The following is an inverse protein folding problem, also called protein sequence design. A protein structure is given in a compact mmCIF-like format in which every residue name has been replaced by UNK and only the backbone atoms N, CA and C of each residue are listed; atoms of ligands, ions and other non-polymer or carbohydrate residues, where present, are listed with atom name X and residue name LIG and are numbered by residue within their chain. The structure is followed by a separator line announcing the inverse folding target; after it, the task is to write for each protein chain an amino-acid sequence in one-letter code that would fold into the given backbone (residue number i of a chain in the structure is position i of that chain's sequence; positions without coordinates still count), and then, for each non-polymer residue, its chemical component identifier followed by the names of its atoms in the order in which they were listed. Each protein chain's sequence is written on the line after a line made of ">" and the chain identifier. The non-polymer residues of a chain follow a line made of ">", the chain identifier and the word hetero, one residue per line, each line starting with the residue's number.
data_IF_114034577475
#
_entry.id   IF_114034577475
#
_cell.length_a   1.000
_cell.length_b   1.000
_cell.length_c   1.000
_cell.angle_alpha   90.00
_cell.angle_beta   90.00
_cell.angle_gamma   90.00
#
_symmetry.space_group_name_H-M   'P 1'
#
loop_
_entity.id
_entity.type
_entity.pdbx_description
1 polymer ?
#
# COMPACT_ATOMS: atom_id res chain seq x y z
N UNK A 1 23.80 -16.13 3.33
CA UNK A 1 22.56 -15.67 2.70
C UNK A 1 21.63 -14.65 3.84
N UNK A 2 21.08 -14.03 3.46
CA UNK A 2 20.05 -13.15 4.03
C UNK A 2 18.80 -13.68 3.68
N UNK A 3 17.65 -14.25 4.65
CA UNK A 3 16.31 -14.91 4.42
C UNK A 3 15.64 -13.83 3.29
N UNK A 4 15.14 -13.98 2.79
CA UNK A 4 14.37 -12.78 1.79
C UNK A 4 12.57 -13.93 2.35
N UNK A 5 11.95 -13.77 3.08
CA UNK A 5 10.70 -14.33 3.43
C UNK A 5 9.76 -13.49 1.80
N UNK A 6 10.23 -13.93 1.64
CA UNK A 6 8.99 -13.82 0.44
C UNK A 6 9.19 -14.61 -0.77
N UNK A 7 8.69 -15.93 -1.40
CA UNK A 7 8.64 -16.28 -2.36
C UNK A 7 7.72 -15.81 -3.26
N UNK A 8 8.34 -15.38 -4.44
CA UNK A 8 8.10 -14.24 -5.78
C UNK A 8 7.24 -15.57 -6.33
N UNK A 9 6.00 -16.61 -6.08
CA UNK A 9 5.26 -17.28 -6.99
C UNK A 9 4.17 -16.73 -7.05
N UNK A 10 4.42 -17.29 -8.75
CA UNK A 10 3.17 -16.48 -9.83
C UNK A 10 1.91 -17.32 -9.80
N UNK A 11 0.49 -16.46 -9.37
CA UNK A 11 -0.83 -17.49 -9.21
C UNK A 11 -0.89 -19.26 -10.25
N UNK A 12 -0.15 -18.44 -11.29
CA UNK A 12 -0.30 -20.24 -12.26
C UNK A 12 1.07 -21.19 -11.11
N UNK A 13 1.85 -20.64 -10.74
CA UNK A 13 2.59 -21.56 -9.80
C UNK A 13 2.32 -22.37 -8.18
N UNK A 14 1.87 -21.06 -7.83
CA UNK A 14 0.89 -21.46 -6.68
C UNK A 14 -0.55 -22.66 -6.86
N UNK A 15 -1.18 -22.01 -8.30
CA UNK A 15 -2.17 -23.58 -8.26
C UNK A 15 -1.70 -24.82 -8.51
N UNK A 16 -0.63 -24.60 -9.37
CA UNK A 16 0.28 -26.09 -9.46
C UNK A 16 0.45 -26.26 -8.16
N UNK A 17 1.50 -25.96 -7.00
CA UNK A 17 1.66 -26.06 -5.61
C UNK A 17 0.62 -26.71 -4.98
N UNK A 18 -0.82 -25.65 -4.98
CA UNK A 18 -1.58 -25.92 -4.25
C UNK A 18 -2.58 -27.56 -4.87
N UNK A 19 -2.44 -27.83 -6.20
CA UNK A 19 -2.87 -28.81 -6.80
C UNK A 19 -2.45 -30.67 -6.71
N UNK A 20 -0.66 -30.08 -6.53
CA UNK A 20 0.23 -31.22 -6.15
C UNK A 20 0.26 -31.80 -4.70
N UNK A 21 0.20 -31.03 -3.58
CA UNK A 21 -0.14 -30.95 -2.55
C UNK A 21 -1.81 -31.44 -2.53
N UNK A 22 -2.92 -31.25 -3.40
CA UNK A 22 -3.68 -31.93 -2.68
C UNK A 22 -3.91 -33.27 -3.71
N UNK A 23 -2.59 -33.64 -4.67
CA UNK A 23 -2.72 -35.18 -4.98
C UNK A 23 -2.38 -35.95 -4.18
N UNK A 24 -1.73 -35.51 -3.04
CA UNK A 24 -0.64 -36.32 -2.05
C UNK A 24 -1.42 -36.60 -0.44
N UNK A 25 -2.71 -35.81 -0.34
CA UNK A 25 -3.48 -35.58 1.25
C UNK A 25 -4.94 -35.88 0.59
N UNK A 26 -5.10 -36.82 2.00
CA UNK A 26 -6.66 -36.94 1.67
C UNK A 26 -7.45 -36.16 2.19
N UNK A 27 -7.61 -34.77 2.63
CA UNK A 27 -8.10 -33.54 2.76
C UNK A 27 -7.75 -32.55 2.05
N UNK A 28 -7.81 -33.20 0.63
CA UNK A 28 -7.57 -32.46 -0.56
C UNK A 28 -8.34 -31.28 -1.09
N UNK A 29 -9.55 -31.47 -0.69
CA UNK A 29 -10.80 -30.59 -1.21
C UNK A 29 -10.65 -29.25 -0.27
N UNK A 30 -10.07 -29.14 0.89
CA UNK A 30 -10.12 -27.80 1.75
C UNK A 30 -8.58 -27.09 1.08
N UNK A 31 -7.61 -27.98 0.79
CA UNK A 31 -6.23 -27.47 0.01
C UNK A 31 -6.85 -26.87 -1.31
N UNK A 32 -7.86 -27.19 -1.85
CA UNK A 32 -7.93 -26.79 -3.05
C UNK A 32 -8.85 -25.73 -3.48
N UNK A 33 -9.99 -25.41 -2.26
CA UNK A 33 -10.31 -24.50 -2.27
C UNK A 33 -9.43 -23.16 -1.55
N UNK A 34 -8.49 -23.46 -0.88
CA UNK A 34 -7.50 -22.78 0.19
C UNK A 34 -6.73 -21.76 -0.73
N UNK A 35 -6.51 -22.81 -2.41
CA UNK A 35 -5.81 -22.10 -3.30
C UNK A 35 -6.00 -21.67 -4.70
N UNK A 36 -7.47 -21.50 -4.58
CA UNK A 36 -7.97 -20.84 -6.20
C UNK A 36 -8.61 -19.82 -5.58
N UNK A 37 -9.55 -19.52 -4.51
CA UNK A 37 -10.78 -18.78 -4.20
C UNK A 37 -10.31 -17.86 -3.27
N UNK A 38 -9.61 -18.47 -2.24
CA UNK A 38 -9.48 -17.16 -1.02
C UNK A 38 -8.18 -16.78 -0.70
N UNK A 39 -7.79 -16.20 -1.79
CA UNK A 39 -6.85 -15.04 -1.93
C UNK A 39 -7.39 -13.84 -2.92
N UNK A 40 -8.61 -14.25 -3.35
CA UNK A 40 -9.13 -12.98 -4.65
C UNK A 40 -9.80 -12.06 -3.63
N UNK A 41 -10.47 -12.02 -2.24
CA UNK A 41 -10.98 -11.17 -1.61
C UNK A 41 -10.11 -10.38 -0.83
N UNK A 42 -9.30 -10.96 0.13
CA UNK A 42 -8.10 -10.20 0.80
C UNK A 42 -7.50 -9.35 0.24
N UNK A 43 -7.24 -9.61 -0.81
CA UNK A 43 -6.51 -8.95 -2.29
C UNK A 43 -7.34 -7.33 -2.75
N UNK A 44 -8.43 -7.84 -2.83
CA UNK A 44 -9.83 -6.41 -2.82
C UNK A 44 -9.79 -5.83 -1.80
N UNK A 45 -9.38 -6.23 -0.33
CA UNK A 45 -9.46 -5.46 0.43
C UNK A 45 -8.36 -4.24 0.59
N UNK A 46 -6.92 -4.92 -0.22
CA UNK A 46 -5.68 -3.99 0.08
C UNK A 46 -5.96 -3.01 -0.70
N UNK A 47 -7.00 -2.73 -2.02
CA UNK A 47 -6.78 -1.95 -3.15
C UNK A 47 -7.74 -0.90 -2.70
N UNK A 48 -6.87 0.24 -3.11
CA UNK A 48 -7.85 1.91 -2.91
C UNK A 48 -8.71 1.88 -3.87
N UNK A 49 -9.79 2.25 -3.34
CA UNK A 49 -10.90 2.58 -4.01
C UNK A 49 -11.33 3.24 -5.21
N UNK A 50 -10.20 4.35 -5.82
CA UNK A 50 -10.20 5.51 -6.55
C UNK A 50 -9.21 5.55 -7.24
N UNK A 51 -8.43 4.14 -8.04
CA UNK A 51 -7.40 4.18 -8.87
C UNK A 51 -7.99 4.67 -10.35
N UNK A 52 -6.87 5.84 -10.46
CA UNK A 52 -7.02 7.06 -12.19
C UNK A 52 -6.10 5.95 -12.79
N UNK A 53 -6.33 4.74 -13.53
CA UNK A 53 -5.37 4.03 -14.58
C UNK A 53 -5.92 4.04 -16.35
N UNK A 54 -4.92 4.60 -16.71
CA UNK A 54 -4.75 4.74 -18.05
C UNK A 54 -3.18 4.12 -19.04
N UNK A 55 -3.06 4.04 -20.33
CA UNK A 55 -2.04 3.17 -20.88
C UNK A 55 -0.81 3.97 -20.35
N UNK A 56 -0.65 5.35 -19.78
CA UNK A 56 0.86 5.80 -19.54
C UNK A 56 0.85 6.10 -18.33
N UNK A 57 -0.09 6.12 -17.54
CA UNK A 57 -0.26 6.38 -16.05
C UNK A 57 -1.06 5.45 -15.28
N UNK A 58 -0.60 5.31 -13.86
CA UNK A 58 -1.89 4.59 -12.78
C UNK A 58 -1.30 5.54 -11.62
N UNK A 59 -2.33 5.87 -11.06
CA UNK A 59 -1.97 6.53 -9.75
C UNK A 59 -3.50 6.62 -9.09
N UNK A 60 -3.13 7.56 -7.85
CA UNK A 60 -4.59 8.01 -6.51
C UNK A 60 -4.15 9.20 -6.28
N UNK A 61 -5.44 9.70 -5.61
CA UNK A 61 -5.40 10.65 -4.60
C UNK A 61 -4.36 10.77 -3.59
N UNK A 62 -3.61 11.78 -3.35
CA UNK A 62 -2.98 11.10 -1.97
C UNK A 62 -3.27 10.87 -0.87
N UNK A 63 -4.94 11.60 -0.61
CA UNK A 63 -6.09 11.31 0.68
C UNK A 63 -5.81 10.22 0.79
N UNK A 64 -6.58 9.00 -0.47
CA UNK A 64 -6.84 7.98 -0.49
C UNK A 64 -5.83 7.23 0.03
N UNK A 65 -4.88 7.62 -0.39
CA UNK A 65 -3.71 6.36 0.21
C UNK A 65 -3.49 6.86 1.54
N UNK A 66 -3.49 7.76 2.11
CA UNK A 66 -3.62 8.30 3.14
C UNK A 66 -4.37 7.49 4.35
N UNK A 67 -5.61 7.55 3.66
CA UNK A 67 -6.98 7.00 4.67
C UNK A 67 -6.63 5.25 4.26
N UNK A 68 -6.27 5.32 3.58
CA UNK A 68 -6.12 3.52 3.06
C UNK A 68 -4.52 3.18 3.64
N UNK A 69 -4.05 3.66 3.91
CA UNK A 69 -2.71 3.59 4.52
C UNK A 69 -2.88 3.56 6.04
N UNK A 70 -3.46 4.35 7.01
CA UNK A 70 -4.20 4.51 8.16
C UNK A 70 -4.96 3.68 8.70
N UNK A 71 -5.95 3.43 8.04
CA UNK A 71 -7.00 2.18 8.16
C UNK A 71 -6.64 0.71 8.33
N UNK A 72 -5.43 0.41 7.44
CA UNK A 72 -4.93 -0.91 7.72
C UNK A 72 -3.50 -0.63 8.81
N UNK A 73 -2.99 0.30 9.09
CA UNK A 73 -2.14 0.65 10.26
C UNK A 73 -3.30 0.15 11.65
N UNK A 74 -4.27 0.96 11.35
CA UNK A 74 -5.54 0.56 12.62
C UNK A 74 -6.03 -0.80 12.69
N UNK A 75 -5.83 -1.19 11.54
CA UNK A 75 -5.86 -3.10 11.65
C UNK A 75 -5.18 -3.81 12.33
N UNK A 76 -4.17 -3.72 12.89
CA UNK A 76 -2.94 -4.18 13.14
C UNK A 76 -3.01 -4.67 14.75
N UNK A 77 -3.35 -5.66 14.83
CA UNK A 77 -3.38 -6.37 16.29
C UNK A 77 -2.99 -5.32 17.10
N UNK A 78 -1.50 -5.36 17.60
CA UNK A 78 -0.81 -4.60 18.75
C UNK A 78 -1.29 -2.74 18.54
N UNK A 79 -2.30 -2.43 17.76
CA UNK A 79 -2.20 -1.08 17.40
C UNK A 79 -3.64 -0.89 17.87
N UNK A 80 -4.31 -2.12 17.65
CA UNK A 80 -5.64 -2.36 18.07
C UNK A 80 -5.64 -2.42 19.68
N UNK A 81 -4.40 -3.38 20.29
CA UNK A 81 -4.72 -3.61 21.64
C UNK A 81 -3.67 -2.20 21.86
N UNK A 82 -3.63 -1.71 21.78
CA UNK A 82 -2.56 -0.44 22.35
C UNK A 82 -3.51 0.49 22.45
N UNK A 83 -4.48 0.70 21.39
CA UNK A 83 -5.86 1.71 21.37
C UNK A 83 -6.55 0.88 22.35
N UNK A 84 -7.14 -0.11 22.61
CA UNK A 84 -8.44 -0.70 23.14
C UNK A 84 -7.95 -0.59 25.01
N UNK A 85 -6.50 -0.64 25.12
CA UNK A 85 -5.92 -0.49 26.40
C UNK A 85 -5.70 1.43 27.31
N UNK A 86 -5.96 1.94 26.21
CA UNK A 86 -6.27 3.65 26.57
C UNK A 86 -7.64 3.92 26.26
N UNK A 87 -8.48 3.60 26.55
CA UNK A 87 -9.78 3.50 26.30
C UNK A 87 -10.11 2.71 27.94
N UNK A 88 -10.27 3.84 29.15
CA UNK A 88 -10.88 3.17 30.25
C UNK A 88 -12.46 3.27 30.41
N UNK A 89 -12.70 1.85 29.78
CA UNK A 89 -14.66 2.00 30.34
C UNK A 89 -15.03 2.81 30.69
N UNK A 90 -14.27 3.45 32.32
CA UNK A 90 -14.81 4.12 33.28
C UNK A 90 -14.62 6.03 33.01
N UNK A 91 -13.63 5.90 31.95
CA UNK A 91 -13.18 7.52 31.59
C UNK A 91 -14.08 8.14 30.70
N UNK A 92 -15.25 7.94 30.45
CA UNK A 92 -16.56 8.28 29.88
C UNK A 92 -16.73 9.56 30.14
N UNK A 93 -16.12 10.47 30.68
CA UNK A 93 -16.51 11.82 30.81
C UNK A 93 -17.49 12.45 30.06
N UNK A 94 -18.93 12.66 30.70
CA UNK A 94 -20.08 13.14 30.13
C UNK A 94 -20.39 14.27 29.46
N UNK A 95 -19.36 13.97 28.53
CA UNK A 95 -19.73 15.21 27.26
C UNK A 95 -21.25 14.93 26.23
N UNK A 96 -21.63 15.29 26.21
CA UNK A 96 -23.25 15.71 25.94
C UNK A 96 -23.38 14.82 24.08
N UNK A 97 -22.61 13.79 23.78
CA UNK A 97 -23.03 12.61 22.96
C UNK A 97 -21.98 11.46 23.30
N UNK A 98 -21.46 11.11 24.30
CA UNK A 98 -21.09 10.21 24.41
C UNK A 98 -19.84 9.38 23.14
N UNK A 99 -18.96 9.75 22.37
CA UNK A 99 -18.13 9.40 21.52
C UNK A 99 -16.45 9.89 21.99
N UNK A 100 -16.13 9.08 22.68
CA UNK A 100 -14.30 8.98 23.02
C UNK A 100 -13.99 9.11 21.81
N UNK A 101 -13.46 10.27 21.21
CA UNK A 101 -12.56 10.87 20.13
C UNK A 101 -11.13 10.32 20.30
N UNK A 102 -10.36 9.10 20.02
CA UNK A 102 -9.29 9.73 19.61
C UNK A 102 -8.42 10.32 18.56
N UNK A 103 -7.34 11.28 18.39
CA UNK A 103 -6.89 11.98 17.63
C UNK A 103 -5.47 11.56 17.72
N UNK A 104 -5.08 11.24 16.05
CA UNK A 104 -3.87 10.20 15.86
C UNK A 104 -3.00 11.27 14.85
N UNK A 105 -1.31 10.97 14.58
CA UNK A 105 -0.72 11.59 13.80
C UNK A 105 0.02 10.51 13.21
N UNK A 106 -0.50 10.81 11.76
CA UNK A 106 0.44 9.81 10.75
C UNK A 106 1.75 10.58 10.08
N UNK A 107 2.93 10.14 10.54
CA UNK A 107 3.84 10.70 9.80
C UNK A 107 4.45 10.10 8.92
N UNK A 108 5.09 10.05 7.31
CA UNK A 108 5.66 9.71 6.65
C UNK A 108 6.58 10.64 5.91
N UNK A 109 7.28 10.39 4.90
CA UNK A 109 8.06 10.79 4.00
C UNK A 109 7.42 10.58 2.75
N UNK A 110 7.61 10.97 1.59
CA UNK A 110 7.40 11.29 0.48
C UNK A 110 8.22 11.19 -0.64
N UNK A 111 8.32 11.45 -2.17
CA UNK A 111 9.59 11.39 -3.23
C UNK A 111 8.79 10.79 -4.38
N UNK A 112 10.02 10.85 -5.01
CA UNK A 112 10.04 10.66 -6.58
C UNK A 112 11.18 10.38 -7.12
N UNK A 113 11.21 9.15 -8.42
CA UNK A 113 12.54 8.82 -9.25
C UNK A 113 11.89 8.18 -10.10
N UNK A 114 13.04 8.60 -11.29
CA UNK A 114 13.09 8.17 -12.33
C UNK A 114 13.99 6.98 -12.76
N UNK A 115 13.50 5.86 -13.75
CA UNK A 115 13.97 4.72 -14.10
C UNK A 115 14.20 4.55 -15.28
N UNK A 116 15.36 5.07 -16.31
CA UNK A 116 15.59 4.58 -17.77
C UNK A 116 15.68 3.25 -18.21
N UNK A 117 15.75 2.19 -19.35
CA UNK A 117 16.16 1.19 -19.62
C UNK A 117 15.23 0.18 -19.34
N UNK A 118 13.86 0.21 -19.47
CA UNK A 118 12.45 -0.44 -19.50
C UNK A 118 12.37 -1.08 -21.01
N UNK A 119 11.69 -2.39 -20.45
CA UNK A 119 11.54 -3.41 -22.29
C UNK A 119 10.60 -2.33 -22.82
N UNK A 120 10.55 -2.06 -24.02
CA UNK A 120 9.54 -1.47 -24.74
C UNK A 120 8.81 -2.87 -25.46
N UNK A 121 7.49 -2.67 -25.27
CA UNK A 121 6.37 -4.03 -25.37
C UNK A 121 5.45 -3.32 -26.91
N UNK A 122 5.35 -4.18 -27.53
CA UNK A 122 4.38 -3.83 -28.58
C UNK A 122 2.79 -3.30 -27.94
N UNK A 123 2.63 -2.44 -27.14
CA UNK A 123 1.73 -1.82 -26.45
C UNK A 123 1.33 -0.99 -27.38
N UNK A 124 -0.05 -1.14 -28.15
CA UNK A 124 -0.34 -0.02 -28.55
C UNK A 124 -1.13 1.33 -27.92
N UNK A 125 -0.25 2.40 -27.94
CA UNK A 125 -0.84 3.79 -27.15
C UNK A 125 -1.87 4.57 -28.75
N UNK A 126 -2.85 5.18 -27.54
CA UNK A 126 -3.48 6.10 -28.02
C UNK A 126 -2.64 7.97 -28.93
N UNK A 127 -1.68 7.80 -28.58
CA UNK A 127 -0.59 8.97 -29.14
C UNK A 127 0.58 8.27 -29.28
N UNK A 128 1.10 8.89 -30.61
CA UNK A 128 2.42 8.06 -31.36
C UNK A 128 3.50 8.67 -30.43
N UNK A 129 3.42 9.68 -29.36
CA UNK A 129 4.41 9.86 -28.56
C UNK A 129 5.09 9.34 -27.42
N UNK A 130 3.73 8.10 -27.24
CA UNK A 130 3.95 7.45 -25.62
C UNK A 130 4.58 6.22 -25.84
N UNK A 131 5.68 6.13 -24.86
CA UNK A 131 6.34 4.92 -24.95
C UNK A 131 6.83 4.35 -23.66
N UNK A 132 6.99 3.30 -22.80
CA UNK A 132 7.01 2.29 -21.74
C UNK A 132 8.89 2.57 -21.27
N UNK A 133 9.46 2.89 -22.24
CA UNK A 133 10.63 2.50 -22.00
C UNK A 133 11.47 3.27 -20.95
N UNK A 134 10.56 3.96 -20.10
CA UNK A 134 11.21 5.20 -19.28
C UNK A 134 9.58 4.75 -18.22
N UNK A 135 10.06 4.66 -16.85
CA UNK A 135 9.30 5.00 -15.46
C UNK A 135 9.51 6.25 -15.14
N UNK A 136 8.43 7.14 -14.34
CA UNK A 136 8.65 7.76 -13.13
C UNK A 136 7.31 7.72 -12.37
N UNK A 137 8.37 7.61 -11.13
CA UNK A 137 7.18 7.18 -9.98
C UNK A 137 7.17 7.95 -8.67
N UNK A 138 5.84 8.21 -8.05
CA UNK A 138 5.78 8.97 -7.43
C UNK A 138 5.40 7.80 -5.94
N UNK A 139 6.10 8.46 -4.70
CA UNK A 139 6.48 6.76 -3.85
C UNK A 139 5.47 7.50 -1.87
N UNK A 140 5.09 7.12 -1.54
CA UNK A 140 4.90 7.29 -0.20
C UNK A 140 5.45 6.12 0.88
N UNK A 141 6.14 6.72 2.15
CA UNK A 141 6.61 5.76 3.04
C UNK A 141 6.04 6.30 4.43
N UNK A 142 5.45 5.21 5.08
CA UNK A 142 4.83 5.47 6.42
C UNK A 142 5.76 5.67 7.43
N UNK A 143 5.93 6.21 8.57
CA UNK A 143 7.55 6.23 9.05
C UNK A 143 7.15 5.84 10.70
N UNK A 144 5.92 6.42 10.79
CA UNK A 144 4.71 6.39 12.90
C UNK A 144 3.70 7.12 12.65
N UNK A 145 2.70 5.90 13.67
CA UNK A 145 1.33 6.07 13.58
C UNK A 145 1.85 6.51 15.89
N UNK A 146 0.88 7.77 15.75
CA UNK A 146 0.95 7.98 17.24
C UNK A 146 0.03 8.98 17.68
N UNK A 147 -0.30 9.00 18.92
CA UNK A 147 -1.30 9.82 19.50
C UNK A 147 -0.77 11.11 19.00
N UNK A 148 -1.84 12.16 19.03
CA UNK A 148 -1.36 13.67 19.39
C UNK A 148 -1.21 14.07 20.09
N UNK A 149 -0.26 14.86 20.83
CA UNK A 149 0.15 15.42 22.00
C UNK A 149 0.96 14.57 22.71
N UNK A 150 1.14 13.16 22.25
CA UNK A 150 1.75 12.00 23.00
C UNK A 150 2.60 12.06 22.18
N UNK A 151 4.09 11.50 23.40
CA UNK A 151 5.30 11.25 22.46
C UNK A 151 5.57 9.72 22.06
N UNK A 152 4.55 8.99 22.65
CA UNK A 152 4.60 7.43 22.51
C UNK A 152 4.12 7.31 21.27
N UNK A 153 4.73 6.03 20.15
CA UNK A 153 4.40 5.58 19.23
C UNK A 153 3.49 4.85 19.74
N UNK A 154 2.20 4.46 18.17
CA UNK A 154 1.05 2.95 18.51
C UNK A 154 2.06 2.58 17.30
N UNK A 155 2.45 2.60 16.91
CA UNK A 155 3.34 1.84 15.58
C UNK A 155 4.29 2.61 14.84
N UNK A 156 5.38 2.24 14.91
CA UNK A 156 6.79 2.61 13.86
C UNK A 156 7.31 1.47 13.06
N UNK A 157 7.48 2.44 11.90
CA UNK A 157 8.15 1.73 10.66
C UNK A 157 9.77 1.37 11.13
N UNK A 158 10.42 0.12 11.48
CA UNK A 158 11.13 -0.42 11.81
C UNK A 158 12.08 -0.50 10.59
N UNK A 159 11.83 -0.31 9.53
CA UNK A 159 12.46 -0.57 8.28
C UNK A 159 12.35 0.57 6.97
N UNK A 160 12.37 1.87 7.49
CA UNK A 160 11.82 2.76 6.53
C UNK A 160 12.58 3.36 5.22
N UNK A 161 13.56 2.12 5.31
CA UNK A 161 14.42 2.43 3.87
C UNK A 161 14.08 1.00 2.87
N UNK A 162 13.17 0.33 3.49
CA UNK A 162 12.73 -0.62 2.59
C UNK A 162 11.53 -0.71 1.72
N UNK A 163 11.95 -1.20 0.62
CA UNK A 163 10.92 -1.12 -0.35
C UNK A 163 9.60 -1.59 -0.18
N UNK A 164 9.50 -2.25 0.87
CA UNK A 164 8.09 -3.15 1.60
C UNK A 164 7.01 -2.49 1.61
N UNK A 165 7.63 -1.22 2.33
CA UNK A 165 6.37 0.34 2.82
C UNK A 165 6.56 1.33 2.09
N UNK A 166 7.25 1.25 0.78
CA UNK A 166 6.93 1.77 -0.26
C UNK A 166 5.83 2.03 -0.65
N UNK A 167 4.87 2.86 -0.61
CA UNK A 167 3.66 2.83 -1.26
C UNK A 167 3.47 3.43 -2.50
N UNK A 168 3.00 3.38 -3.72
CA UNK A 168 2.87 4.38 -4.58
C UNK A 168 1.47 4.86 -4.84
N UNK A 169 2.29 6.19 -4.83
CA UNK A 169 1.20 7.31 -5.17
C UNK A 169 0.98 7.51 -6.94
N UNK A 170 1.76 7.50 -7.67
CA UNK A 170 1.65 7.51 -8.76
C UNK A 170 3.15 7.13 -9.49
N UNK A 171 2.68 6.29 -10.75
CA UNK A 171 3.45 5.47 -11.61
C UNK A 171 3.25 6.26 -13.16
N UNK A 172 4.11 6.14 -13.51
CA UNK A 172 3.90 7.20 -14.92
C UNK A 172 4.92 6.23 -16.01
N UNK A 173 4.44 5.95 -17.37
CA UNK A 173 5.38 6.13 -18.48
C UNK A 173 5.90 6.96 -19.24
N UNK A 174 6.62 7.65 -18.51
CA UNK A 174 7.98 9.17 -19.12
C UNK A 174 9.10 8.88 -18.33
N UNK A 175 9.52 10.15 -19.38
CA UNK A 175 11.04 10.04 -19.07
C UNK A 175 11.00 11.13 -18.08
N UNK A 176 12.15 11.01 -16.75
CA UNK A 176 12.73 12.35 -15.56
C UNK A 176 12.93 13.16 -16.47
N UNK A 177 12.50 14.26 -16.44
CA UNK A 177 12.87 15.53 -16.61
C UNK A 177 12.88 16.91 -15.86
N UNK A 178 13.12 18.02 -15.90
CA UNK A 178 13.09 19.13 -14.91
C UNK A 178 11.59 19.49 -14.56
N UNK A 179 10.95 19.33 -15.96
CA UNK A 179 9.40 20.12 -16.16
C UNK A 179 8.73 18.95 -15.69
N UNK A 180 8.83 17.26 -15.31
CA UNK A 180 8.08 16.99 -14.70
C UNK A 180 8.18 16.50 -13.30
N UNK A 181 9.28 17.06 -12.94
CA UNK A 181 9.59 16.71 -11.49
C UNK A 181 9.04 18.02 -10.84
N UNK A 182 9.18 19.65 -11.52
CA UNK A 182 8.53 20.42 -10.87
C UNK A 182 6.79 20.30 -11.21
N UNK A 183 6.30 19.72 -11.88
CA UNK A 183 4.68 19.66 -12.03
C UNK A 183 4.13 18.59 -10.82
N UNK A 184 5.01 17.64 -10.61
CA UNK A 184 4.41 16.45 -10.00
C UNK A 184 4.82 16.80 -8.52
N UNK A 185 6.09 17.65 -8.26
CA UNK A 185 6.00 17.95 -7.22
C UNK A 185 4.96 18.99 -6.79
N UNK A 186 4.48 20.02 -7.66
CA UNK A 186 3.74 21.26 -6.88
C UNK A 186 2.78 20.56 -7.22
N UNK A 187 1.91 19.07 -8.03
CA UNK A 187 0.50 18.58 -7.95
C UNK A 187 0.34 17.73 -6.41
N UNK A 188 1.89 17.35 -6.03
CA UNK A 188 1.43 16.68 -4.77
C UNK A 188 1.86 17.54 -3.36
N UNK A 189 2.38 18.58 -3.38
CA UNK A 189 2.51 19.57 -2.66
C UNK A 189 1.03 20.29 -2.87
N UNK A 190 -0.13 20.36 -3.81
CA UNK A 190 -1.19 21.29 -3.25
C UNK A 190 -2.37 20.27 -2.74
N UNK A 191 -2.14 18.55 -2.20
CA UNK A 191 -2.86 17.60 -2.14
C UNK A 191 -2.58 17.25 -0.52
N UNK A 192 -1.28 18.43 -0.15
CA UNK A 192 -0.66 18.20 1.27
C UNK A 192 -1.27 19.57 1.97
#
# INVERSE_FOLDING_TARGET
>A
RPLLPYEKISSRSQRRVGLNLAKHNSNSKLLRGLFSSSKKEPKKECYPANSNINETTAGQPLQVLLDHTAKRLLEIDCVKESINGLIDPNECDQTMNGDLSLSLVLKGKWGFDGATGQRIYKQNFSSNDSSDKCLFSVMFVTLDLRISGKPTSLWKNATPSSTRFCRPIKIKFNKETAELIRTERDNIESQI
#
